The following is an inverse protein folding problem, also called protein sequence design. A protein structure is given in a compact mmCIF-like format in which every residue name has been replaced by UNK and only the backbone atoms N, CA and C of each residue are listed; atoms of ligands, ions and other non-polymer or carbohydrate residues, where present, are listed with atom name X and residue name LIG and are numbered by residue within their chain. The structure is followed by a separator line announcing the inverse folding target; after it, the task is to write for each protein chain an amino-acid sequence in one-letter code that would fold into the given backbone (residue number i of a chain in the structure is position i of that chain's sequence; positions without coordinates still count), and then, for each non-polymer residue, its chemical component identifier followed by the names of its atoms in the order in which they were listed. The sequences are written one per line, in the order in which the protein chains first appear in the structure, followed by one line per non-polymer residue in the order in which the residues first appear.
data_IF_717014016744
#
_entry.id   IF_717014016744
#
_cell.length_a   1.000
_cell.length_b   1.000
_cell.length_c   1.000
_cell.angle_alpha   90.00
_cell.angle_beta   90.00
_cell.angle_gamma   90.00
#
_symmetry.space_group_name_H-M   'P 1'
#
loop_
_entity.id
_entity.type
_entity.pdbx_description
1 polymer ?
#
# COMPACT_ATOMS: atom_id res chain seq x y z
N UNK A 1 12.97 17.80 5.84
CA UNK A 1 11.82 17.18 5.14
C UNK A 1 12.70 16.29 4.59
N UNK A 2 12.62 14.88 4.77
CA UNK A 2 12.88 13.62 4.20
C UNK A 2 12.00 13.43 2.77
N UNK A 3 12.56 12.72 1.68
CA UNK A 3 11.64 12.65 0.74
C UNK A 3 10.75 11.76 1.03
N UNK A 4 9.69 12.23 0.81
CA UNK A 4 8.06 10.96 1.08
C UNK A 4 8.18 9.85 0.26
N UNK A 5 8.99 9.64 -0.53
CA UNK A 5 9.79 8.30 -1.31
C UNK A 5 10.47 7.59 -0.96
N UNK A 6 11.77 8.43 -0.18
CA UNK A 6 12.49 7.71 0.41
C UNK A 6 11.90 6.82 1.85
N UNK A 7 11.06 7.82 2.82
CA UNK A 7 10.36 7.56 4.04
C UNK A 7 9.72 6.09 3.46
N UNK A 8 8.91 5.81 2.71
CA UNK A 8 8.35 4.63 2.31
C UNK A 8 8.72 3.79 1.41
N UNK A 9 9.84 3.80 0.89
CA UNK A 9 11.15 2.57 0.25
C UNK A 9 11.43 2.05 1.83
N UNK A 10 12.03 2.57 2.68
CA UNK A 10 12.18 2.27 3.88
C UNK A 10 11.33 1.61 4.33
N UNK A 11 9.80 2.04 4.61
CA UNK A 11 8.86 1.31 5.40
C UNK A 11 8.71 0.13 4.05
N UNK A 12 8.67 -0.22 2.93
CA UNK A 12 8.64 -1.15 2.45
C UNK A 12 9.83 -2.50 2.21
N UNK A 13 10.66 -1.67 2.54
CA UNK A 13 12.33 -2.81 3.06
C UNK A 13 11.82 -3.29 4.49
N UNK A 14 11.14 -2.53 5.26
CA UNK A 14 11.34 -2.91 6.92
C UNK A 14 9.66 -3.92 6.55
N UNK A 15 8.59 -3.74 5.63
CA UNK A 15 7.70 -5.19 6.14
C UNK A 15 8.39 -6.23 5.28
N UNK A 16 9.18 -6.20 4.28
CA UNK A 16 9.34 -7.31 4.06
C UNK A 16 9.90 -8.33 5.16
N UNK A 17 10.94 -7.75 5.91
CA UNK A 17 11.41 -8.64 7.08
C UNK A 17 10.21 -9.24 7.75
N UNK A 18 9.42 -9.13 7.92
CA UNK A 18 8.17 -9.80 8.75
C UNK A 18 7.82 -11.42 7.54
N UNK A 19 7.80 -12.12 8.47
CA UNK A 19 7.32 -13.50 7.90
C UNK A 19 5.88 -13.59 7.45
N UNK A 20 5.38 -13.19 7.68
CA UNK A 20 3.99 -13.46 7.01
C UNK A 20 3.73 -12.34 5.62
N UNK A 21 4.86 -11.27 5.54
CA UNK A 21 4.71 -11.31 3.87
C UNK A 21 5.77 -11.16 3.27
N UNK A 22 5.56 -11.94 1.88
CA UNK A 22 6.22 -12.46 0.58
C UNK A 22 6.84 -10.71 0.38
N UNK A 23 6.03 -10.46 0.23
CA UNK A 23 6.53 -8.73 -1.13
C UNK A 23 6.30 -7.48 -0.50
N UNK A 24 6.70 -6.66 -0.30
CA UNK A 24 6.44 -4.69 -0.48
C UNK A 24 6.78 -4.19 -1.41
N UNK A 25 6.01 -3.40 -1.80
CA UNK A 25 6.95 -2.24 -3.07
C UNK A 25 6.11 -1.40 -3.39
N UNK A 26 6.62 -0.16 -3.23
CA UNK A 26 6.04 1.08 -3.84
C UNK A 26 5.21 1.08 -5.50
N UNK A 27 3.89 1.12 -5.29
CA UNK A 27 3.67 1.32 -7.21
C UNK A 27 3.23 3.19 -7.15
N UNK A 28 2.80 3.06 -8.19
CA UNK A 28 1.94 4.50 -8.20
C UNK A 28 0.50 3.97 -9.46
N UNK A 29 -0.50 4.90 -8.86
CA UNK A 29 -1.81 4.98 -9.75
C UNK A 29 -1.47 6.17 -10.18
N UNK A 30 -2.90 6.67 -11.30
CA UNK A 30 -2.74 7.65 -12.40
C UNK A 30 -2.84 8.91 -11.44
N UNK A 31 -3.38 8.95 -9.92
CA UNK A 31 -3.31 10.03 -9.44
C UNK A 31 -2.61 9.87 -8.22
N UNK A 32 -2.15 8.84 -7.39
CA UNK A 32 -1.56 8.74 -6.14
C UNK A 32 -0.47 7.63 -6.39
N UNK A 33 0.15 7.71 -5.11
CA UNK A 33 1.48 6.71 -4.76
C UNK A 33 0.48 5.38 -3.64
N UNK A 34 1.28 4.18 -4.09
CA UNK A 34 0.96 3.37 -3.66
C UNK A 34 1.79 2.48 -3.23
N UNK A 35 1.49 1.76 -1.97
CA UNK A 35 2.14 0.79 -1.56
C UNK A 35 1.80 -0.45 -1.46
N UNK A 36 2.01 -1.88 -2.29
CA UNK A 36 1.31 -2.91 -2.43
C UNK A 36 2.37 -3.73 -1.37
N UNK A 37 1.24 -4.91 -0.59
CA UNK A 37 1.83 -5.74 0.20
C UNK A 37 1.08 -6.81 -0.18
N UNK A 38 1.99 -7.76 -0.50
CA UNK A 38 1.85 -9.19 -0.42
C UNK A 38 1.98 -10.09 0.23
N UNK A 39 1.02 -10.62 0.91
CA UNK A 39 0.80 -11.30 2.57
C UNK A 39 1.07 -12.88 1.58
N UNK A 40 1.80 -13.80 2.31
CA UNK A 40 1.74 -15.43 2.52
C UNK A 40 0.27 -16.16 2.31
N UNK A 41 -0.28 -16.86 1.23
CA UNK A 41 -1.52 -17.26 1.24
C UNK A 41 -2.71 -16.70 1.35
N UNK A 42 -3.73 -17.19 2.32
CA UNK A 42 -5.28 -16.49 1.99
C UNK A 42 -6.02 -16.01 3.64
N UNK A 43 -4.29 -15.34 4.49
CA UNK A 43 -4.19 -15.12 5.65
C UNK A 43 -4.15 -13.31 5.46
N UNK A 44 -5.50 -12.67 5.92
CA UNK A 44 -5.19 -11.12 5.67
C UNK A 44 -3.67 -10.64 6.21
N UNK A 45 -4.37 -9.06 5.88
CA UNK A 45 -2.66 -8.41 6.26
C UNK A 45 -2.27 -8.17 8.11
N UNK A 46 -1.40 -8.72 8.44
CA UNK A 46 -1.35 -8.89 10.10
C UNK A 46 -1.63 -7.51 10.39
N UNK A 47 -2.00 -7.34 11.78
CA UNK A 47 -2.34 -6.43 12.72
C UNK A 47 -1.06 -5.56 13.03
N UNK A 48 -0.26 -5.81 13.06
CA UNK A 48 1.32 -4.83 13.22
C UNK A 48 1.74 -3.96 11.93
N UNK A 49 1.35 -5.02 10.75
CA UNK A 49 1.67 -4.19 9.44
C UNK A 49 0.59 -3.33 9.19
N UNK A 50 -0.53 -3.74 9.79
CA UNK A 50 -2.08 -2.28 9.67
C UNK A 50 -1.82 -1.09 10.20
N UNK A 51 -0.57 -1.57 11.33
CA UNK A 51 -1.08 -0.54 12.29
C UNK A 51 0.39 0.73 11.52
N UNK A 52 1.59 -0.26 11.47
CA UNK A 52 2.74 0.62 10.68
C UNK A 52 2.24 1.17 9.67
N UNK A 53 1.46 0.44 8.38
CA UNK A 53 1.03 1.30 7.52
C UNK A 53 0.01 2.58 7.94
N UNK A 54 -0.98 2.51 8.50
CA UNK A 54 -1.59 3.52 9.44
C UNK A 54 -0.55 4.67 9.55
N UNK A 55 0.09 4.36 10.82
CA UNK A 55 1.00 5.49 11.23
C UNK A 55 1.58 6.25 10.22
N UNK A 56 2.04 5.59 9.17
CA UNK A 56 2.65 6.13 7.97
C UNK A 56 1.56 6.73 7.20
N UNK A 57 0.35 6.84 7.29
CA UNK A 57 -0.66 7.46 6.41
C UNK A 57 -1.06 6.89 5.21
N UNK A 58 -0.82 5.66 5.21
CA UNK A 58 -1.22 4.71 3.92
C UNK A 58 -2.94 4.08 4.77
N UNK A 59 -3.01 3.70 3.61
CA UNK A 59 -5.07 3.50 3.65
C UNK A 59 -5.16 2.78 2.78
N UNK A 60 -6.16 1.42 3.56
CA UNK A 60 -6.58 1.03 1.83
C UNK A 60 -7.20 1.14 0.74
N UNK A 61 -6.56 0.51 -0.60
CA UNK A 61 -7.50 1.41 -1.66
C UNK A 61 -8.57 1.57 -1.57
N UNK A 62 -9.34 0.10 -1.34
CA UNK A 62 -11.16 -0.09 -1.42
C UNK A 62 -11.83 1.08 -0.02
N UNK A 63 -10.61 1.30 0.78
CA UNK A 63 -11.18 2.12 1.89
C UNK A 63 -11.74 3.68 1.35
N UNK A 64 -10.09 3.84 0.36
CA UNK A 64 -9.90 5.19 -0.34
C UNK A 64 -10.82 5.50 -1.62
N UNK A 65 -11.19 4.46 -2.42
CA UNK A 65 -11.47 4.35 -3.60
C UNK A 65 -12.83 3.88 -3.82
N UNK A 66 -13.30 2.80 -3.40
CA UNK A 66 -14.48 1.70 -2.80
C UNK A 66 -15.35 2.34 -1.83
N UNK A 67 -16.45 2.19 -2.20
CA UNK A 67 -17.71 2.23 -1.06
C UNK A 67 -17.51 1.55 0.08
N UNK A 68 -16.43 0.17 0.14
CA UNK A 68 -16.50 -0.85 0.86
C UNK A 68 -15.33 -0.70 2.55
N UNK A 69 -15.86 -0.99 3.80
CA UNK A 69 -15.32 -0.48 4.65
C UNK A 69 -14.02 -1.79 4.24
N UNK A 70 -13.58 -2.83 3.84
CA UNK A 70 -13.11 -3.61 4.24
C UNK A 70 -11.38 -3.92 3.98
N UNK A 71 -10.94 -2.37 4.19
CA UNK A 71 -9.49 -1.93 3.83
C UNK A 71 -9.09 -1.56 2.80
N UNK A 72 -8.53 -2.92 2.25
CA UNK A 72 -7.51 -3.08 1.21
C UNK A 72 -7.86 -3.83 -0.05
N UNK A 73 -7.72 -3.37 -1.98
CA UNK A 73 -8.05 -4.10 -2.72
C UNK A 73 -7.22 -5.33 -2.48
N UNK A 74 -7.86 -6.66 -2.12
CA UNK A 74 -7.04 -7.97 -2.33
C UNK A 74 -7.48 -8.72 -3.36
N UNK A 75 -6.45 -9.34 -4.02
CA UNK A 75 -5.97 -10.19 -4.98
C UNK A 75 -5.20 -11.18 -4.92
N UNK A 76 -5.25 -12.39 -5.61
CA UNK A 76 -4.08 -13.63 -5.37
C UNK A 76 -3.39 -13.64 -6.54
N UNK A 77 -2.31 -13.59 -6.17
CA UNK A 77 -0.94 -13.07 -7.13
C UNK A 77 -0.11 -14.36 -6.84
N UNK A 78 -0.07 -15.30 -7.33
CA UNK A 78 0.93 -16.42 -7.10
C UNK A 78 -0.30 -17.55 -6.10
N UNK A 79 0.93 -17.47 -4.52
CA UNK A 79 0.63 -18.49 -3.67
C UNK A 79 0.22 -16.80 -2.80
N UNK A 80 0.12 -15.90 -2.79
CA UNK A 80 0.25 -15.03 -1.79
C UNK A 80 -0.95 -13.65 -1.90
N UNK A 81 -1.46 -12.98 -1.41
CA UNK A 81 -2.58 -12.42 -0.84
C UNK A 81 -2.23 -11.63 -1.30
N UNK A 82 -2.11 -10.15 -2.52
CA UNK A 82 -1.68 -8.70 -2.49
C UNK A 82 -2.66 -7.70 -2.76
N UNK A 83 -2.36 -6.87 -1.48
CA UNK A 83 -3.05 -5.94 -0.68
C UNK A 83 -2.83 -4.40 -1.05
N UNK A 84 -3.32 -3.60 -1.77
CA UNK A 84 -3.21 -2.10 -1.95
C UNK A 84 -3.35 -1.19 -1.03
N UNK A 85 -2.56 -0.29 -1.35
CA UNK A 85 -2.29 0.77 0.24
C UNK A 85 -2.24 1.79 -0.35
N UNK A 86 -2.70 3.02 -0.25
CA UNK A 86 -2.66 4.74 -1.14
C UNK A 86 -2.28 5.24 0.12
N UNK A 87 -1.03 6.47 -0.25
CA UNK A 87 -0.65 7.05 0.34
C UNK A 87 -1.78 8.71 0.26
N UNK A 88 -2.70 8.57 1.46
CA UNK A 88 -3.23 9.97 1.66
C UNK A 88 -2.71 11.03 1.76
N UNK A 89 -1.59 11.06 2.36
CA UNK A 89 -0.70 12.99 2.77
C UNK A 89 0.05 13.14 1.37
N UNK A 90 0.27 12.25 0.17
CA UNK A 90 0.31 12.72 -1.14
C UNK A 90 -0.72 12.79 -2.31
N UNK A 91 -1.67 12.41 -1.63
CA UNK A 91 -3.00 12.44 -2.69
C UNK A 91 -3.40 13.27 -3.86
N UNK A 92 -3.46 13.24 -5.46
CA UNK A 92 -3.66 13.82 -5.99
C UNK A 92 -2.55 14.89 -5.84
N UNK A 93 -1.12 14.96 -5.54
CA UNK A 93 -0.15 15.36 -6.13
C UNK A 93 0.64 14.74 -7.26
N UNK A 94 0.10 14.04 -7.33
CA UNK A 94 0.56 13.00 -8.45
C UNK A 94 -0.54 12.86 -9.83
N UNK A 95 -1.67 13.75 -9.96
CA UNK A 95 -2.20 13.97 -11.31
C UNK A 95 -1.05 14.36 -12.22
N UNK A 96 -1.07 13.25 -13.36
CA UNK A 96 -0.44 13.57 -14.66
C UNK A 96 -1.60 14.04 -15.31
N UNK A 97 -1.93 15.21 -15.83
CA UNK A 97 -2.43 16.00 -16.52
C UNK A 97 -2.24 14.90 -18.37
N UNK A 98 -2.95 14.12 -19.05
CA UNK A 98 -3.13 13.87 -19.93
C UNK A 98 -3.15 15.14 -20.58
N UNK A 99 -2.50 16.52 -21.31
CA UNK A 99 -2.98 17.20 -22.11
C UNK A 99 -3.14 16.11 -24.01
N UNK A 100 -4.65 16.39 -24.04
CA UNK A 100 -4.51 16.15 -25.64
C UNK A 100 -4.01 16.46 -27.05
#
# INVERSE_FOLDING_TARGET
MGDRTTDLRQLTTELRIHDDIDDAFLAKSFTDRLVIVDVRGDSGVPSDVLDRLAAHGLRGADEVYGDDEQGSFAGAVGDATRHHFVDVQTRGAHQSYVVD
#
